data_IF_996941678217
#
_entry.id   IF_996941678217
#
_cell.length_a   1.000
_cell.length_b   1.000
_cell.length_c   1.000
_cell.angle_alpha   90.00
_cell.angle_beta   90.00
_cell.angle_gamma   90.00
#
_symmetry.space_group_name_H-M   'P 1'
#
loop_
_entity.id
_entity.type
_entity.pdbx_description
1 polymer ?
#
# COMPACT_ATOMS: atom_id res chain seq x y z
N UNK A 1 -8.31 11.71 -28.85
CA UNK A 1 -9.26 10.53 -28.89
C UNK A 1 -10.21 11.50 -28.00
N UNK A 2 -11.27 10.77 -27.85
CA UNK A 2 -12.99 11.50 -27.41
C UNK A 2 -12.59 12.20 -25.84
N UNK A 3 -13.05 12.91 -25.31
CA UNK A 3 -12.65 13.35 -24.14
C UNK A 3 -13.38 12.41 -23.17
N UNK A 4 -12.56 12.12 -22.21
CA UNK A 4 -13.27 11.01 -21.07
C UNK A 4 -14.23 11.60 -20.29
N UNK A 5 -15.53 11.02 -20.85
CA UNK A 5 -16.77 11.42 -19.63
C UNK A 5 -16.87 10.01 -18.60
N UNK A 6 -17.23 8.94 -19.24
CA UNK A 6 -17.02 7.70 -18.63
C UNK A 6 -16.25 6.84 -18.11
N UNK A 7 -16.02 6.48 -16.72
CA UNK A 7 -15.41 5.76 -16.61
C UNK A 7 -15.39 4.02 -15.72
N UNK A 8 -15.24 3.04 -16.15
CA UNK A 8 -15.49 2.09 -15.53
C UNK A 8 -14.16 1.40 -14.63
N UNK A 9 -14.21 1.15 -13.28
CA UNK A 9 -13.98 1.39 -12.32
C UNK A 9 -13.97 -0.24 -11.65
N UNK A 10 -13.17 -0.96 -12.04
CA UNK A 10 -13.04 -2.57 -11.89
C UNK A 10 -12.38 -2.80 -10.78
N UNK A 11 -13.07 -3.83 -10.07
CA UNK A 11 -12.86 -3.94 -8.91
C UNK A 11 -13.47 -5.32 -7.67
N UNK A 12 -12.61 -6.30 -6.97
CA UNK A 12 -13.42 -7.21 -6.14
C UNK A 12 -14.65 -6.08 -5.06
N UNK A 13 -15.66 -6.49 -5.23
CA UNK A 13 -16.34 -6.75 -4.37
C UNK A 13 -16.57 -7.61 -3.40
N UNK A 14 -16.13 -7.46 -2.23
CA UNK A 14 -15.90 -8.30 -1.08
C UNK A 14 -16.44 -7.80 0.22
N UNK A 15 -17.11 -8.72 1.11
CA UNK A 15 -18.11 -8.23 2.33
C UNK A 15 -17.38 -7.59 3.03
N UNK A 16 -15.69 -7.63 3.36
CA UNK A 16 -14.49 -7.25 4.19
C UNK A 16 -13.94 -5.98 3.39
N UNK A 17 -14.43 -4.95 4.14
CA UNK A 17 -13.55 -3.29 3.49
C UNK A 17 -12.09 -3.80 3.52
N UNK A 18 -11.79 -4.34 2.39
CA UNK A 18 -9.81 -4.44 2.29
C UNK A 18 -9.58 -2.61 2.34
N UNK A 19 -8.20 -2.39 2.21
CA UNK A 19 -7.69 -1.34 0.88
C UNK A 19 -8.08 -0.98 0.14
N UNK A 20 -7.88 -1.85 -0.83
CA UNK A 20 -8.36 -2.09 -2.22
C UNK A 20 -9.78 -1.53 -2.55
N UNK A 21 -10.43 -2.31 -2.06
CA UNK A 21 -11.71 -1.51 -2.12
C UNK A 21 -12.65 -0.32 -1.68
N UNK A 22 -11.95 0.05 -0.01
CA UNK A 22 -11.77 1.44 0.36
C UNK A 22 -11.45 2.17 -0.80
N UNK A 23 -10.17 2.16 -1.18
CA UNK A 23 -9.94 3.14 -2.55
C UNK A 23 -10.66 3.50 -3.47
N UNK A 24 -10.69 2.34 -4.05
CA UNK A 24 -11.20 1.98 -5.24
C UNK A 24 -13.07 2.89 -5.53
N UNK A 25 -13.57 2.64 -3.57
CA UNK A 25 -14.71 3.05 -3.83
C UNK A 25 -14.75 5.09 -3.34
N UNK A 26 -13.56 5.13 -2.69
CA UNK A 26 -13.42 6.45 -2.34
C UNK A 26 -13.11 7.50 -3.82
N UNK A 27 -12.59 6.56 -4.83
CA UNK A 27 -11.88 7.10 -6.09
C UNK A 27 -13.77 7.30 -7.02
N UNK A 28 -14.65 6.70 -6.98
CA UNK A 28 -15.91 6.23 -7.81
C UNK A 28 -16.50 7.70 -6.72
N UNK A 29 -16.13 8.09 -5.38
CA UNK A 29 -17.03 9.22 -5.20
C UNK A 29 -16.18 10.87 -5.90
N UNK A 30 -14.75 10.45 -5.83
CA UNK A 30 -14.44 11.72 -6.49
C UNK A 30 -14.20 12.22 -7.68
N UNK A 31 -14.26 10.99 -8.89
CA UNK A 31 -15.06 10.63 -10.29
C UNK A 31 -16.19 11.90 -10.16
N UNK A 32 -17.14 11.01 -9.71
CA UNK A 32 -18.64 12.00 -9.58
C UNK A 32 -18.57 13.66 -8.77
N UNK A 33 -17.42 13.64 -8.11
CA UNK A 33 -17.54 15.06 -7.81
C UNK A 33 -16.81 15.95 -8.94
N UNK A 34 -15.43 15.65 -9.67
CA UNK A 34 -15.00 16.09 -10.94
C UNK A 34 -16.28 15.83 -11.88
N UNK A 35 -16.99 15.94 -12.24
CA UNK A 35 -17.52 15.76 -13.02
C UNK A 35 -17.84 14.58 -14.12
N UNK A 36 -17.03 13.41 -14.15
CA UNK A 36 -17.29 11.85 -14.82
C UNK A 36 -18.28 11.43 -13.94
N UNK A 37 -18.77 10.66 -15.04
CA UNK A 37 -19.52 9.68 -14.79
C UNK A 37 -18.85 8.05 -14.59
N UNK A 38 -19.03 7.59 -13.30
CA UNK A 38 -18.18 6.44 -12.67
C UNK A 38 -19.44 5.52 -12.67
N UNK A 39 -18.91 3.84 -13.27
CA UNK A 39 -19.45 3.17 -13.88
C UNK A 39 -18.79 1.94 -12.76
N UNK A 40 -19.34 1.25 -11.99
CA UNK A 40 -18.71 0.16 -11.12
C UNK A 40 -19.37 -0.93 -11.60
N UNK A 41 -17.90 -2.05 -11.87
CA UNK A 41 -18.05 -3.08 -12.79
C UNK A 41 -17.38 -4.25 -11.56
N UNK A 42 -18.47 -5.15 -10.94
CA UNK A 42 -17.70 -5.66 -9.79
C UNK A 42 -17.24 -7.36 -10.38
N UNK A 43 -16.45 -8.12 -9.40
CA UNK A 43 -16.44 -9.60 -10.04
C UNK A 43 -17.42 -10.53 -10.33
N UNK A 44 -18.52 -10.26 -9.24
CA UNK A 44 -20.20 -10.44 -9.97
C UNK A 44 -20.79 -9.90 -11.48
N UNK A 45 -20.36 -8.92 -12.04
CA UNK A 45 -20.62 -8.68 -12.97
C UNK A 45 -19.63 -9.53 -14.01
N UNK A 46 -19.09 -9.58 -14.03
CA UNK A 46 -17.73 -9.71 -15.15
C UNK A 46 -17.38 -11.43 -14.94
N UNK A 47 -17.06 -12.20 -13.66
CA UNK A 47 -16.57 -13.21 -13.28
C UNK A 47 -15.43 -13.36 -13.73
N UNK A 48 -14.71 -14.38 -13.18
CA UNK A 48 -13.14 -14.50 -12.92
C UNK A 48 -12.73 -15.87 -14.48
N UNK A 49 -14.02 -16.39 -14.97
CA UNK A 49 -13.50 -17.04 -15.58
C UNK A 49 -13.76 -17.05 -16.99
N UNK A 50 -13.47 -17.94 -18.37
CA UNK A 50 -13.99 -17.93 -19.84
C UNK A 50 -15.39 -17.13 -19.64
N UNK A 51 -15.38 -16.28 -20.63
CA UNK A 51 -16.63 -14.84 -20.69
C UNK A 51 -16.35 -13.64 -20.34
N UNK A 52 -15.28 -13.47 -19.38
CA UNK A 52 -15.20 -11.96 -18.76
C UNK A 52 -14.89 -11.16 -20.15
N UNK A 53 -14.12 -11.66 -20.75
CA UNK A 53 -13.14 -10.29 -21.65
C UNK A 53 -14.72 -9.82 -22.30
N UNK A 54 -15.62 -11.01 -23.14
CA UNK A 54 -16.72 -10.79 -23.88
C UNK A 54 -17.84 -9.85 -22.73
N UNK A 55 -18.24 -10.12 -21.51
CA UNK A 55 -18.41 -9.49 -20.76
C UNK A 55 -17.99 -8.02 -20.39
N UNK A 56 -16.82 -7.97 -20.51
CA UNK A 56 -16.27 -6.62 -19.74
C UNK A 56 -16.20 -5.61 -21.47
N UNK A 57 -16.10 -6.34 -22.20
CA UNK A 57 -16.38 -5.32 -24.13
C UNK A 57 -17.81 -5.13 -23.84
N UNK A 58 -18.77 -6.02 -23.71
CA UNK A 58 -20.35 -5.44 -23.81
C UNK A 58 -20.71 -4.78 -23.28
N UNK A 59 -20.24 -4.74 -21.42
CA UNK A 59 -20.21 -3.46 -20.41
C UNK A 59 -19.65 -1.94 -21.01
N UNK A 60 -18.62 -2.43 -22.01
CA UNK A 60 -17.53 -1.25 -22.17
C UNK A 60 -18.70 -0.17 -22.89
N UNK A 61 -19.32 -1.20 -24.32
CA UNK A 61 -19.91 -0.94 -25.19
C UNK A 61 -21.28 -0.33 -25.07
N UNK A 62 -21.97 -0.86 -24.43
CA UNK A 62 -23.21 -0.59 -23.72
C UNK A 62 -23.43 0.13 -22.75
N UNK A 63 -22.42 0.47 -22.27
CA UNK A 63 -22.21 2.14 -21.07
C UNK A 63 -22.04 3.44 -21.69
N UNK A 64 -21.57 3.02 -23.04
CA UNK A 64 -20.51 4.29 -23.37
C UNK A 64 -18.91 4.34 -22.97
N UNK A 65 -18.64 3.70 -22.18
CA UNK A 65 -17.14 3.94 -21.64
C UNK A 65 -16.21 4.30 -22.24
N UNK A 66 -15.62 5.39 -21.58
CA UNK A 66 -14.55 6.29 -22.41
C UNK A 66 -12.99 5.81 -22.07
N UNK A 67 -13.14 4.69 -20.48
CA UNK A 67 -11.44 4.75 -20.20
C UNK A 67 -12.29 3.88 -19.07
N UNK A 68 -11.10 2.53 -18.88
CA UNK A 68 -11.15 1.29 -17.90
C UNK A 68 -10.03 1.69 -16.93
N UNK A 69 -11.22 1.95 -15.33
CA UNK A 69 -9.27 1.46 -13.74
C UNK A 69 -9.54 0.32 -13.87
N UNK A 70 -8.84 -0.51 -13.96
CA UNK A 70 -8.51 -1.90 -12.96
C UNK A 70 -7.89 -1.96 -11.81
N UNK A 71 -8.38 -1.96 -10.48
CA UNK A 71 -7.48 -2.19 -9.33
C UNK A 71 -7.40 -3.36 -8.65
N UNK A 72 -7.95 -4.54 -9.42
CA UNK A 72 -7.28 -5.89 -8.87
C UNK A 72 -6.57 -6.79 -9.87
N UNK A 73 -5.52 -5.98 -10.79
CA UNK A 73 -4.41 -6.56 -11.53
C UNK A 73 -3.85 -7.43 -11.23
N UNK A 74 -4.04 -8.63 -9.73
CA UNK A 74 -2.87 -9.59 -9.30
C UNK A 74 -2.87 -11.14 -10.12
N UNK A 75 -4.22 -11.24 -10.85
CA UNK A 75 -4.17 -12.37 -11.59
C UNK A 75 -4.33 -12.33 -13.00
N UNK A 76 -2.99 -13.12 -13.29
CA UNK A 76 -2.62 -13.03 -14.84
C UNK A 76 -4.00 -13.10 -15.92
N UNK A 77 -4.72 -14.31 -15.71
CA UNK A 77 -5.87 -14.46 -16.84
C UNK A 77 -6.74 -13.28 -16.23
N UNK A 78 -6.76 -12.76 -15.29
CA UNK A 78 -7.87 -11.77 -15.22
C UNK A 78 -7.38 -10.38 -15.98
N UNK A 79 -6.35 -9.85 -15.73
CA UNK A 79 -5.74 -8.89 -16.64
C UNK A 79 -5.54 -9.03 -17.38
N UNK A 80 -5.21 -9.93 -18.28
CA UNK A 80 -5.05 -10.58 -19.62
C UNK A 80 -6.46 -10.31 -20.42
N UNK A 81 -7.60 -11.03 -19.53
CA UNK A 81 -8.92 -10.41 -20.24
C UNK A 81 -9.09 -9.89 -20.59
N UNK A 82 -9.21 -8.69 -19.26
CA UNK A 82 -9.52 -7.10 -19.41
C UNK A 82 -8.28 -6.43 -20.48
N UNK A 83 -7.32 -6.58 -20.53
CA UNK A 83 -6.66 -5.88 -21.45
C UNK A 83 -7.37 -6.38 -23.10
N UNK A 84 -7.35 -7.22 -23.40
CA UNK A 84 -8.28 -8.01 -24.52
C UNK A 84 -9.32 -6.88 -24.69
N UNK A 85 -10.36 -6.73 -23.65
CA UNK A 85 -11.30 -7.08 -23.50
C UNK A 85 -11.40 -5.11 -24.28
N UNK A 86 -10.62 -3.97 -23.73
CA UNK A 86 -10.46 -3.03 -23.89
C UNK A 86 -10.28 -2.54 -25.53
N UNK A 87 -8.97 -3.43 -25.84
CA UNK A 87 -8.50 -3.75 -26.78
C UNK A 87 -9.56 -3.65 -28.07
N UNK A 88 -10.46 -4.92 -27.46
CA UNK A 88 -11.47 -4.94 -28.75
C UNK A 88 -12.50 -3.83 -28.64
N UNK A 89 -12.63 -3.31 -27.70
CA UNK A 89 -13.68 -2.26 -27.43
C UNK A 89 -12.65 -0.52 -27.96
N UNK A 90 -11.70 -1.00 -28.39
CA UNK A 90 -10.45 0.81 -28.28
C UNK A 90 -10.98 1.66 -27.25
N UNK A 91 -10.79 1.35 -25.86
CA UNK A 91 -10.71 2.00 -24.87
C UNK A 91 -9.56 2.03 -24.57
N UNK A 92 -8.95 2.78 -23.90
CA UNK A 92 -7.51 2.73 -22.77
C UNK A 92 -8.44 2.28 -21.41
N UNK A 93 -6.97 1.37 -21.03
CA UNK A 93 -6.52 1.01 -19.55
C UNK A 93 -5.79 1.47 -18.85
N UNK A 94 -6.17 2.10 -17.73
CA UNK A 94 -5.32 2.31 -17.00
C UNK A 94 -5.28 1.03 -15.83
N UNK A 95 -3.97 0.56 -14.93
CA UNK A 95 -4.16 -0.41 -14.17
C UNK A 95 -3.75 0.70 -12.56
N UNK A 96 -4.66 0.35 -11.56
CA UNK A 96 -4.46 0.96 -10.37
C UNK A 96 -3.56 -0.21 -8.99
N UNK A 97 -1.89 0.03 -9.75
CA UNK A 97 -1.58 -1.25 -8.46
C UNK A 97 -1.28 -1.01 -6.81
N UNK A 98 -1.78 -1.59 -6.38
CA UNK A 98 -2.40 -1.41 -4.98
C UNK A 98 -0.84 -2.21 -3.89
N UNK A 99 0.21 -3.10 -5.18
CA UNK A 99 1.08 -3.50 -3.95
C UNK A 99 2.55 -2.60 -4.14
N UNK A 100 3.45 -3.32 -3.87
CA UNK A 100 4.65 -3.03 -4.25
C UNK A 100 5.21 -3.68 -5.38
N UNK A 101 5.67 -3.23 -6.02
CA UNK A 101 6.76 -4.23 -7.36
C UNK A 101 7.15 -5.25 -6.73
N UNK A 102 8.64 -5.04 -6.12
CA UNK A 102 9.92 -5.46 -5.29
C UNK A 102 9.09 -6.46 -4.75
N UNK A 103 7.77 -6.54 -3.98
CA UNK A 103 7.44 -7.94 -3.29
C UNK A 103 7.24 -8.99 -3.82
N UNK A 104 6.49 -9.07 -5.83
CA UNK A 104 6.79 -9.76 -6.50
C UNK A 104 8.28 -10.20 -7.30
N UNK A 105 8.81 -9.49 -7.25
CA UNK A 105 10.16 -10.04 -7.68
C UNK A 105 11.23 -10.90 -6.67
N UNK A 106 10.59 -10.22 -5.54
CA UNK A 106 11.67 -11.01 -4.09
C UNK A 106 11.20 -12.57 -3.92
N UNK A 107 9.39 -12.78 -4.28
CA UNK A 107 8.63 -13.71 -3.61
C UNK A 107 9.45 -14.74 -4.27
N UNK A 108 9.74 -14.85 -5.98
CA UNK A 108 10.09 -15.52 -7.18
C UNK A 108 8.75 -15.85 -7.51
N UNK A 109 7.36 -15.32 -7.28
CA UNK A 109 6.25 -15.72 -8.57
C UNK A 109 6.28 -16.28 -9.59
N UNK A 110 5.60 -17.56 -9.97
CA UNK A 110 6.02 -17.88 -11.29
C UNK A 110 5.29 -16.92 -12.22
N UNK A 111 4.48 -16.54 -11.83
CA UNK A 111 3.65 -15.21 -12.68
C UNK A 111 4.12 -13.83 -12.13
N UNK A 112 4.90 -13.74 -11.67
CA UNK A 112 5.52 -11.98 -11.98
C UNK A 112 6.05 -11.27 -13.49
N UNK A 113 7.04 -12.56 -13.94
CA UNK A 113 7.36 -11.81 -15.59
C UNK A 113 6.05 -11.86 -16.33
N UNK A 114 4.88 -12.35 -16.10
CA UNK A 114 3.85 -12.24 -17.26
C UNK A 114 2.65 -11.34 -16.96
N UNK A 115 3.08 -11.03 -15.24
CA UNK A 115 1.96 -10.08 -14.82
C UNK A 115 2.85 -8.41 -15.58
N UNK A 116 4.18 -8.23 -15.19
CA UNK A 116 4.77 -7.15 -15.75
C UNK A 116 5.28 -7.31 -17.27
N UNK A 117 4.87 -8.29 -18.04
CA UNK A 117 4.48 -8.08 -19.53
C UNK A 117 3.11 -7.53 -19.76
N UNK A 118 2.41 -7.77 -18.64
CA UNK A 118 0.93 -7.44 -18.93
C UNK A 118 0.96 -5.90 -18.66
N UNK A 119 1.37 -5.68 -17.60
CA UNK A 119 1.25 -4.16 -17.43
C UNK A 119 1.79 -3.32 -17.88
N UNK A 120 2.89 -4.05 -18.79
CA UNK A 120 3.31 -3.32 -19.91
C UNK A 120 2.61 -2.77 -21.51
N UNK A 121 1.70 -3.56 -21.66
CA UNK A 121 0.61 -3.71 -22.27
C UNK A 121 -0.64 -2.80 -22.02
N UNK A 122 -0.73 -2.83 -20.52
CA UNK A 122 -1.29 -1.44 -20.48
C UNK A 122 -1.67 -0.09 -20.56
N UNK A 123 -2.38 0.71 -20.64
CA UNK A 123 -2.01 2.25 -21.46
C UNK A 123 -1.49 2.77 -20.16
N UNK A 124 -1.89 2.76 -19.36
CA UNK A 124 -0.84 3.55 -18.11
C UNK A 124 -0.93 2.86 -16.86
N UNK A 125 -0.33 2.93 -15.34
CA UNK A 125 -0.23 2.51 -13.95
C UNK A 125 0.00 3.56 -13.37
N UNK A 126 -1.13 3.42 -12.90
CA UNK A 126 -1.04 4.06 -11.49
C UNK A 126 -0.26 3.37 -9.78
N UNK A 127 0.97 4.49 -9.67
CA UNK A 127 1.23 3.23 -8.12
C UNK A 127 1.01 4.83 -7.25
N UNK A 128 1.06 3.86 -6.21
CA UNK A 128 0.91 4.81 -4.73
C UNK A 128 2.23 4.90 -4.35
N UNK A 129 3.24 4.85 -4.49
CA UNK A 129 4.84 5.26 -4.50
C UNK A 129 5.96 5.91 -5.84
N UNK A 130 6.42 6.44 -4.91
CA UNK A 130 7.54 7.26 -6.34
C UNK A 130 8.65 5.76 -6.55
N UNK A 131 8.69 5.42 -6.18
CA UNK A 131 9.39 3.98 -6.38
C UNK A 131 9.16 3.04 -6.93
N UNK A 132 7.75 2.32 -6.46
CA UNK A 132 6.79 1.92 -7.91
C UNK A 132 6.40 2.54 -9.09
N UNK A 133 6.45 3.50 -9.19
CA UNK A 133 6.52 4.73 -10.43
C UNK A 133 7.75 4.51 -11.02
N UNK A 134 8.71 4.80 -10.39
CA UNK A 134 9.87 4.91 -11.03
C UNK A 134 10.35 3.22 -11.42
N UNK A 135 9.98 2.58 -10.77
CA UNK A 135 10.21 0.36 -11.31
C UNK A 135 9.37 0.67 -12.55
N UNK A 136 8.10 0.98 -12.67
CA UNK A 136 7.29 1.03 -13.70
C UNK A 136 7.87 1.53 -14.77
N UNK A 137 7.98 2.41 -14.81
CA UNK A 137 8.94 3.99 -15.75
C UNK A 137 10.11 3.02 -16.75
N UNK A 138 10.94 2.36 -15.42
CA UNK A 138 12.13 1.82 -15.34
C UNK A 138 11.97 0.46 -16.95
N UNK A 139 10.71 -0.52 -16.57
CA UNK A 139 10.16 -1.30 -17.69
C UNK A 139 9.41 -0.72 -19.06
N UNK A 140 9.39 -0.04 -18.76
CA UNK A 140 8.86 1.13 -20.54
C UNK A 140 7.36 1.13 -19.94
N UNK A 141 6.65 1.41 -18.83
CA UNK A 141 5.40 1.15 -18.36
C UNK A 141 5.34 2.76 -18.56
N UNK A 142 4.21 3.32 -18.88
CA UNK A 142 3.72 4.73 -18.69
C UNK A 142 2.83 4.51 -16.66
N UNK A 143 3.95 5.90 -16.35
CA UNK A 143 2.99 5.53 -14.86
C UNK A 143 3.19 6.58 -14.09
N UNK A 144 2.15 7.22 -13.46
CA UNK A 144 2.29 8.19 -12.10
C UNK A 144 2.27 7.62 -11.15
N UNK A 145 2.32 8.52 -9.61
CA UNK A 145 2.72 8.35 -8.86
C UNK A 145 0.99 9.16 -8.17
N UNK A 146 0.10 8.19 -7.76
CA UNK A 146 -1.13 9.07 -7.21
C UNK A 146 -1.47 8.69 -5.93
N UNK A 147 -0.89 8.95 -4.37
CA UNK A 147 -1.27 8.78 -2.97
C UNK A 147 -2.89 8.91 -3.04
N UNK A 148 -3.31 8.34 -2.19
CA UNK A 148 -4.66 8.71 -2.19
C UNK A 148 -5.16 8.60 -0.26
N UNK A 149 -5.96 9.38 -0.05
CA UNK A 149 -6.23 9.58 1.15
C UNK A 149 -8.12 9.87 1.15
N UNK A 150 -8.42 8.86 2.01
CA UNK A 150 -9.88 9.13 2.14
C UNK A 150 -9.90 9.99 3.64
N UNK A 151 -9.83 11.46 3.19
CA UNK A 151 -9.71 12.24 4.19
C UNK A 151 -10.71 12.71 5.64
N UNK A 152 -11.92 12.33 5.03
CA UNK A 152 -13.70 12.08 6.07
C UNK A 152 -13.68 12.36 7.46
N UNK A 153 -12.43 11.58 7.89
CA UNK A 153 -12.80 10.74 8.92
C UNK A 153 -12.56 11.44 10.27
N UNK A 154 -11.36 12.89 10.31
CA UNK A 154 -11.30 13.36 11.32
C UNK A 154 -11.29 14.77 11.23
N UNK A 155 -12.49 15.70 10.65
CA UNK A 155 -12.49 16.91 11.49
C UNK A 155 -12.69 17.24 12.83
N UNK A 156 -11.81 18.14 13.42
CA UNK A 156 -12.45 18.17 14.78
C UNK A 156 -11.02 17.28 15.45
N UNK A 157 -10.20 16.85 15.32
CA UNK A 157 -9.40 16.00 16.17
C UNK A 157 -8.65 16.83 16.67
N UNK A 158 -8.90 16.67 18.32
CA UNK A 158 -8.11 17.34 19.20
C UNK A 158 -7.23 16.36 20.37
N UNK A 159 -6.04 16.49 20.61
CA UNK A 159 -5.64 15.20 21.25
C UNK A 159 -4.96 16.19 22.51
N UNK A 160 -5.80 15.11 23.50
CA UNK A 160 -5.56 15.39 24.90
C UNK A 160 -4.21 14.75 25.61
N UNK A 161 -3.40 14.20 24.67
CA UNK A 161 -2.30 13.69 25.41
C UNK A 161 -1.58 12.32 24.39
N UNK A 162 -0.15 12.39 25.41
CA UNK A 162 0.33 10.78 24.76
C UNK A 162 0.49 9.69 25.99
N UNK A 163 -0.53 9.24 26.20
CA UNK A 163 -0.55 7.83 26.87
C UNK A 163 0.01 6.57 26.47
N UNK A 164 0.66 5.94 26.97
CA UNK A 164 1.79 4.96 27.25
C UNK A 164 0.63 3.48 26.94
N UNK A 165 0.15 4.08 25.23
CA UNK A 165 -1.23 3.16 25.06
C UNK A 165 -0.34 3.35 23.17
N UNK A 166 0.22 1.74 22.79
CA UNK A 166 0.04 1.45 21.33
C UNK A 166 -1.34 1.19 20.33
N UNK A 167 -1.48 1.64 19.54
CA UNK A 167 -2.16 1.32 18.53
C UNK A 167 -1.67 0.45 17.48
N UNK A 168 -2.31 -0.63 17.29
CA UNK A 168 -1.60 -1.58 15.98
C UNK A 168 -3.19 -1.80 15.07
N UNK A 169 -3.04 -1.56 13.87
CA UNK A 169 -3.94 -1.63 13.32
C UNK A 169 -3.55 -2.94 11.54
N UNK A 170 -4.88 -3.88 11.44
CA UNK A 170 -4.23 -4.35 10.53
C UNK A 170 -4.71 -6.21 10.67
N UNK A 171 -4.84 -6.36 9.16
CA UNK A 171 -4.99 -8.37 9.15
C UNK A 171 -4.15 -8.77 10.06
N UNK A 172 -5.07 -9.92 10.46
CA UNK A 172 -4.02 -10.93 11.53
C UNK A 172 -3.74 -12.24 10.32
N UNK A 173 -2.55 -11.23 9.54
CA UNK A 173 -2.13 -12.32 8.63
C UNK A 173 -0.87 -12.08 8.41
N UNK A 174 0.02 -13.48 8.04
CA UNK A 174 1.72 -13.23 8.37
C UNK A 174 2.43 -12.08 7.86
N UNK A 175 1.92 -11.64 6.96
CA UNK A 175 2.68 -10.24 6.11
C UNK A 175 2.14 -8.68 7.08
N UNK A 176 1.51 -8.55 8.17
CA UNK A 176 1.32 -7.79 9.10
C UNK A 176 1.75 -7.94 10.34
N UNK A 177 2.48 -9.73 10.71
CA UNK A 177 3.34 -9.79 11.31
C UNK A 177 2.94 -9.20 13.13
N UNK A 178 1.62 -9.51 13.28
CA UNK A 178 0.64 -8.97 14.61
C UNK A 178 1.18 -9.66 15.98
N UNK A 179 1.80 -10.73 16.03
CA UNK A 179 2.66 -11.37 16.97
C UNK A 179 4.00 -10.76 17.51
N UNK A 180 4.51 -9.64 16.35
CA UNK A 180 5.60 -9.00 16.53
C UNK A 180 5.14 -7.72 17.47
N UNK A 181 4.10 -7.17 16.86
CA UNK A 181 3.61 -6.37 17.59
C UNK A 181 2.85 -6.43 19.54
N UNK A 182 3.14 -7.70 19.80
CA UNK A 182 2.67 -8.54 21.07
C UNK A 182 3.63 -8.29 21.55
N UNK A 183 4.75 -9.12 20.70
CA UNK A 183 5.97 -8.99 21.59
C UNK A 183 6.65 -8.10 21.90
N UNK A 184 6.79 -6.81 20.68
CA UNK A 184 7.06 -5.13 20.76
C UNK A 184 6.59 -4.63 22.27
N UNK A 185 5.66 -4.83 22.94
CA UNK A 185 4.76 -4.44 23.61
C UNK A 185 5.04 -5.50 25.20
N UNK A 186 5.13 -6.36 25.09
CA UNK A 186 6.45 -7.30 25.78
C UNK A 186 7.45 -6.87 26.31
N UNK A 187 7.95 -6.51 25.29
CA UNK A 187 9.42 -5.78 25.86
C UNK A 187 9.65 -4.31 26.10
N UNK A 188 8.47 -3.49 25.59
CA UNK A 188 8.42 -2.42 25.84
C UNK A 188 7.94 -2.66 27.85
N UNK A 189 7.54 -2.83 28.55
CA UNK A 189 6.83 -3.44 29.56
C UNK A 189 7.89 -3.87 30.67
N UNK A 190 9.24 -3.75 30.31
CA UNK A 190 10.16 -3.86 30.89
C UNK A 190 10.89 -2.83 31.62
N UNK A 191 10.21 -1.51 30.69
CA UNK A 191 10.82 -0.30 31.46
C UNK A 191 9.90 0.52 31.38
N UNK A 192 8.64 0.39 30.56
CA UNK A 192 6.92 1.14 30.56
C UNK A 192 6.03 0.28 31.06
N UNK A 193 6.31 0.19 32.56
CA UNK A 193 5.43 -0.99 33.11
C UNK A 193 3.60 -1.10 32.73
N UNK A 194 3.17 -0.14 32.51
CA UNK A 194 1.75 0.38 32.19
C UNK A 194 2.06 0.75 30.73
N UNK A 195 2.75 0.33 29.87
CA UNK A 195 2.33 0.07 28.59
C UNK A 195 1.27 -0.62 28.08
N UNK A 196 0.15 -0.71 27.31
CA UNK A 196 -1.03 -0.98 26.34
C UNK A 196 -0.81 -1.14 25.36
N UNK A 197 -1.51 -2.49 24.74
CA UNK A 197 -1.55 -2.38 22.65
C UNK A 197 -2.69 -2.79 23.05
N UNK A 198 -3.92 -1.72 22.25
CA UNK A 198 -4.73 -2.13 21.63
C UNK A 198 -4.70 -2.48 19.79
N UNK A 199 -5.20 -3.36 19.04
CA UNK A 199 -5.33 -4.29 18.15
C UNK A 199 -6.33 -4.14 17.63
N UNK A 200 -6.53 -3.32 16.48
CA UNK A 200 -7.49 -3.36 15.45
C UNK A 200 -7.38 -4.00 14.09
N UNK A 201 -8.38 -5.16 13.73
CA UNK A 201 -8.42 -5.92 12.71
C UNK A 201 -8.99 -7.25 13.16
N UNK A 202 -8.84 -8.14 12.00
CA UNK A 202 -9.08 -9.67 12.38
C UNK A 202 -8.40 -9.87 11.48
N UNK A 203 -8.87 -11.71 11.37
CA UNK A 203 -7.70 -13.02 10.38
C UNK A 203 -8.79 -13.93 10.00
N UNK A 204 -8.28 -14.85 9.18
CA UNK A 204 -9.02 -16.14 9.15
C UNK A 204 -8.84 -16.53 10.49
N UNK A 205 -10.11 -17.79 10.69
CA UNK A 205 -10.37 -18.24 12.01
C UNK A 205 -9.04 -19.44 12.31
N UNK A 206 -8.69 -19.09 13.61
CA UNK A 206 -7.74 -19.82 14.29
C UNK A 206 -6.66 -18.46 14.41
N UNK A 207 -6.48 -17.13 13.40
CA UNK A 207 -5.30 -16.75 13.75
C UNK A 207 -5.36 -15.60 15.31
N UNK A 208 -6.69 -15.15 15.21
CA UNK A 208 -7.06 -14.17 16.95
C UNK A 208 -6.69 -14.93 17.35
N UNK A 209 -7.11 -16.17 17.93
CA UNK A 209 -7.03 -17.44 18.82
C UNK A 209 -5.64 -17.57 18.93
N UNK A 210 -4.41 -17.76 18.29
CA UNK A 210 -2.85 -18.15 18.64
C UNK A 210 -2.41 -16.81 19.00
N UNK A 211 -2.70 -15.70 18.41
CA UNK A 211 -2.35 -14.61 19.21
C UNK A 211 -2.74 -14.57 20.78
N UNK A 212 -3.95 -14.55 21.49
CA UNK A 212 -4.81 -14.66 22.14
C UNK A 212 -4.18 -16.27 23.21
N UNK A 213 -3.59 -16.62 22.85
CA UNK A 213 -3.38 -18.25 23.40
C UNK A 213 -1.41 -17.32 23.83
N UNK A 214 -1.18 -16.81 22.98
CA UNK A 214 0.35 -16.68 23.49
C UNK A 214 0.33 -15.15 24.51
N UNK A 215 -0.84 -14.17 24.42
CA UNK A 215 -0.79 -13.48 25.77
C UNK A 215 -1.19 -14.43 26.73
N UNK A 216 -2.11 -15.58 27.10
CA UNK A 216 -2.76 -15.82 27.90
C UNK A 216 -1.25 -16.79 28.61
N UNK A 217 -0.73 -16.85 28.18
CA UNK A 217 0.84 -17.91 28.04
C UNK A 217 2.15 -16.59 29.31
N UNK A 218 1.64 -15.48 29.16
CA UNK A 218 2.62 -14.52 29.29
C UNK A 218 1.99 -13.70 30.29
N UNK A 219 2.52 -14.16 31.78
CA UNK A 219 2.03 -13.34 33.17
C UNK A 219 2.21 -11.63 32.77
N UNK A 220 2.59 -11.37 32.36
CA UNK A 220 3.03 -9.96 32.37
C UNK A 220 2.39 -8.81 31.50
N UNK A 221 1.84 -9.29 30.37
CA UNK A 221 0.51 -9.41 29.15
C UNK A 221 -0.70 -9.33 29.70
N UNK A 222 -0.91 -9.95 30.60
CA UNK A 222 -2.43 -9.74 31.11
C UNK A 222 -2.83 -8.69 31.30
N UNK A 223 -4.37 -8.33 30.82
CA UNK A 223 -4.48 -7.08 30.95
C UNK A 223 -3.78 -5.87 29.85
N UNK A 224 -3.00 -5.89 29.71
CA UNK A 224 -2.05 -5.10 29.06
C UNK A 224 -2.72 -4.99 27.22
N UNK A 225 -2.81 -5.96 26.64
CA UNK A 225 -2.92 -6.48 25.32
C UNK A 225 -4.60 -6.21 25.27
N UNK A 226 -5.63 -5.82 24.17
CA UNK A 226 -6.77 -5.57 23.54
C UNK A 226 -6.69 -5.94 22.34
N UNK A 227 -7.85 -7.11 21.59
CA UNK A 227 -8.01 -7.39 20.77
C UNK A 227 -9.34 -6.62 20.50
N UNK A 228 -9.52 -5.83 19.59
CA UNK A 228 -11.04 -5.01 19.25
C UNK A 228 -11.54 -5.93 18.42
N UNK A 229 -10.88 -6.39 17.30
CA UNK A 229 -11.73 -6.86 16.26
C UNK A 229 -11.58 -5.90 15.37
N UNK A 230 -12.15 -5.87 13.83
CA UNK A 230 -12.55 -4.79 13.19
C UNK A 230 -13.80 -4.23 13.42
N UNK A 231 -12.66 -3.01 13.52
CA UNK A 231 -13.71 -1.20 13.67
C UNK A 231 -14.31 -0.63 12.45
N UNK A 232 -15.33 -0.16 12.06
CA UNK A 232 -15.51 0.78 10.92
C UNK A 232 -14.83 2.19 11.73
N UNK A 233 -15.21 3.07 12.75
CA UNK A 233 -14.99 3.96 13.58
C UNK A 233 -13.88 3.17 14.23
N UNK A 234 -12.38 4.28 13.84
CA UNK A 234 -11.10 4.18 14.22
C UNK A 234 -10.43 5.28 15.39
N UNK A 235 -11.80 6.46 15.19
CA UNK A 235 -11.26 7.45 15.83
C UNK A 235 -11.37 7.00 17.34
N UNK A 236 -12.25 6.82 18.48
CA UNK A 236 -11.36 6.30 19.76
C UNK A 236 -10.41 5.87 19.98
N UNK A 237 -9.87 5.04 18.97
CA UNK A 237 -8.60 4.61 19.61
C UNK A 237 -7.66 5.12 19.00
N UNK A 238 -7.45 6.01 18.31
CA UNK A 238 -6.69 6.82 17.69
C UNK A 238 -6.38 8.33 18.44
N UNK A 239 -7.81 8.35 18.87
CA UNK A 239 -7.68 9.80 20.47
C UNK A 239 -7.05 8.93 21.28
N UNK A 240 -7.20 7.77 21.95
CA UNK A 240 -6.60 6.93 23.19
C UNK A 240 -5.11 6.83 22.89
N UNK A 241 -4.94 6.45 21.75
CA UNK A 241 -3.29 5.87 21.51
C UNK A 241 -2.43 7.10 21.83
N UNK A 242 -1.22 6.85 22.49
CA UNK A 242 0.41 7.69 22.49
C UNK A 242 1.10 7.43 21.51
N UNK A 243 1.32 6.21 20.59
CA UNK A 243 1.82 5.85 19.53
C UNK A 243 1.23 4.89 18.79
N UNK A 244 1.56 4.83 17.35
CA UNK A 244 1.53 3.89 16.49
C UNK A 244 2.36 3.17 15.74
N UNK A 245 2.10 1.52 15.73
CA UNK A 245 3.22 0.56 15.88
C UNK A 245 2.74 -0.10 14.15
N UNK A 246 3.84 0.14 13.37
CA UNK A 246 3.59 -1.03 11.70
C UNK A 246 4.54 -1.91 12.17
N UNK A 247 4.10 -3.13 12.36
CA UNK A 247 4.90 -4.22 11.69
C UNK A 247 4.89 -4.99 10.65
N UNK A 248 4.58 -4.56 9.84
CA UNK A 248 4.38 -4.96 8.57
C UNK A 248 5.41 -5.58 7.81
N UNK A 249 5.55 -6.90 6.74
CA UNK A 249 6.56 -7.07 6.02
C UNK A 249 7.11 -6.54 4.89
N UNK A 250 5.48 -5.47 4.43
CA UNK A 250 5.56 -4.63 2.99
C UNK A 250 4.37 -3.62 3.29
N UNK A 251 4.56 -2.86 2.62
CA UNK A 251 3.01 -2.05 2.48
C UNK A 251 3.00 -1.34 0.74
N UNK A 252 1.68 -1.45 0.04
CA UNK A 252 1.91 -0.74 -0.95
C UNK A 252 1.73 0.83 -0.07
N UNK A 253 0.58 1.25 0.15
CA UNK A 253 0.43 2.60 0.81
C UNK A 253 0.51 3.24 2.50
N UNK A 254 0.19 1.85 3.02
CA UNK A 254 -0.26 1.28 4.38
C UNK A 254 -1.23 2.86 5.18
N UNK A 255 -2.62 2.54 4.66
CA UNK A 255 -3.92 3.02 5.39
C UNK A 255 -3.75 3.84 6.82
N UNK A 256 -2.99 2.39 7.75
CA UNK A 256 -3.20 2.37 8.84
C UNK A 256 -2.30 3.68 9.16
N UNK A 257 -0.88 3.84 8.76
CA UNK A 257 -0.01 4.94 8.62
C UNK A 257 -0.69 5.90 9.03
N UNK A 258 -1.07 6.19 7.56
CA UNK A 258 -2.05 7.68 6.95
C UNK A 258 -3.11 8.12 8.22
N UNK A 259 -3.90 7.13 8.78
CA UNK A 259 -4.94 7.38 10.08
C UNK A 259 -4.36 7.62 11.33
N UNK A 260 -3.14 6.81 11.47
CA UNK A 260 -2.20 7.15 12.72
C UNK A 260 -1.55 8.53 12.48
N UNK A 261 -1.02 9.15 11.24
CA UNK A 261 -0.92 10.25 11.25
C UNK A 261 -1.48 11.19 11.03
N UNK A 262 -2.84 11.10 10.52
CA UNK A 262 -3.96 12.04 10.41
C UNK A 262 -4.23 13.10 12.13
N UNK A 263 -4.09 11.36 12.97
CA UNK A 263 -4.14 11.31 14.25
C UNK A 263 -3.27 12.27 15.21
N UNK A 264 -1.84 12.88 14.43
CA UNK A 264 -1.07 13.30 14.94
C UNK A 264 -0.26 12.20 16.07
N UNK A 265 -0.19 11.01 15.40
CA UNK A 265 0.06 9.85 16.26
C UNK A 265 1.34 9.40 15.38
N UNK A 266 3.24 9.83 16.92
CA UNK A 266 4.18 9.75 15.85
C UNK A 266 3.82 7.95 15.55
N UNK A 267 4.49 7.48 14.73
CA UNK A 267 4.67 5.35 14.04
C UNK A 267 5.67 5.58 14.34
N UNK A 268 6.08 4.20 14.90
CA UNK A 268 7.16 3.57 14.82
C UNK A 268 7.06 2.25 13.50
N UNK A 269 7.45 1.65 12.84
CA UNK A 269 7.59 0.77 11.83
C UNK A 269 8.80 -0.10 11.73
N UNK A 270 8.52 -1.39 11.02
CA UNK A 270 9.99 -1.90 10.43
C UNK A 270 10.00 -0.79 8.96
N UNK A 271 11.16 -1.22 8.50
CA UNK A 271 11.93 -0.39 7.55
C UNK A 271 11.44 -0.75 6.46
N UNK A 272 10.65 0.37 6.04
CA UNK A 272 10.34 0.40 4.18
C UNK A 272 10.27 1.68 4.05
N UNK A 273 11.72 1.83 3.18
CA UNK A 273 12.10 3.35 2.87
C UNK A 273 11.49 3.79 1.63
N UNK A 274 10.91 2.79 1.07
CA UNK A 274 10.22 3.32 -0.42
C UNK A 274 8.75 3.42 -0.40
N UNK A 275 7.91 3.55 0.95
CA UNK A 275 7.24 4.57 1.53
C UNK A 275 7.48 5.71 2.05
N UNK A 276 6.84 6.34 1.55
CA UNK A 276 7.51 8.09 1.42
C UNK A 276 6.42 8.50 3.04
N UNK A 277 5.16 7.87 3.08
CA UNK A 277 4.76 8.42 4.67
C UNK A 277 5.79 7.48 6.53
N UNK A 278 6.44 6.83 5.84
CA UNK A 278 7.63 6.45 7.11
C UNK A 278 8.98 6.83 6.97
N UNK A 279 9.01 7.98 6.09
CA UNK A 279 10.06 8.46 5.81
C UNK A 279 11.02 9.49 6.74
N UNK A 280 12.41 9.54 7.19
CA UNK A 280 12.68 10.59 7.76
C UNK A 280 12.03 11.87 8.40
N UNK A 281 11.90 12.64 9.38
CA UNK A 281 11.19 13.75 9.63
C UNK A 281 9.37 13.84 9.49
N UNK A 282 8.94 12.83 8.69
CA UNK A 282 7.50 12.69 8.65
C UNK A 282 6.64 12.26 10.43
N UNK A 283 7.30 12.35 11.15
CA UNK A 283 6.83 11.82 12.72
C UNK A 283 6.67 10.33 12.78
N UNK A 284 7.43 9.51 11.35
CA UNK A 284 8.01 8.23 11.71
C UNK A 284 9.09 7.86 12.03
N UNK A 285 9.60 6.86 12.89
CA UNK A 285 10.70 5.72 13.08
C UNK A 285 10.50 4.35 12.54
N UNK A 286 11.90 4.70 11.81
CA UNK A 286 11.80 3.12 10.93
C UNK A 286 12.95 2.26 12.04
N UNK A 287 12.57 0.94 12.05
CA UNK A 287 13.56 0.06 12.76
C UNK A 287 13.66 -1.01 11.80
N UNK A 288 14.89 -1.52 12.24
CA UNK A 288 15.51 -3.05 11.06
C UNK A 288 14.29 -4.00 11.03
N UNK A 289 13.84 -4.79 10.39
CA UNK A 289 12.89 -5.51 10.09
C UNK A 289 12.68 -6.95 11.07
N UNK A 290 11.72 -7.02 11.85
CA UNK A 290 11.57 -8.26 12.93
C UNK A 290 12.27 -8.05 14.08
N UNK A 291 13.25 -6.54 13.97
CA UNK A 291 13.66 -6.21 15.62
C UNK A 291 12.64 -5.54 16.61
N UNK A 292 12.32 -6.73 17.31
CA UNK A 292 11.64 -6.20 18.55
C UNK A 292 11.81 -5.34 19.56
N UNK A 293 13.37 -5.36 19.72
CA UNK A 293 13.86 -4.81 20.77
C UNK A 293 13.97 -3.26 20.41
N UNK A 294 14.53 -3.01 19.09
CA UNK A 294 14.60 -1.72 18.58
C UNK A 294 12.90 -1.34 18.30
N UNK A 295 12.10 -1.86 17.86
CA UNK A 295 10.87 -1.32 18.16
C UNK A 295 10.53 -0.76 19.46
N UNK A 296 10.56 -1.58 20.64
CA UNK A 296 10.57 -1.17 22.09
C UNK A 296 11.37 -0.19 22.34
N UNK A 297 12.01 -0.10 22.38
CA UNK A 297 13.41 0.77 22.74
C UNK A 297 12.73 2.19 22.07
N UNK A 298 12.40 2.25 20.55
CA UNK A 298 11.96 3.42 19.79
C UNK A 298 10.61 3.72 21.01
N UNK A 299 9.62 3.08 20.89
CA UNK A 299 8.82 3.50 21.80
C UNK A 299 8.79 4.09 23.37
N UNK A 300 9.54 3.10 23.80
CA UNK A 300 10.21 3.53 24.87
C UNK A 300 10.52 5.17 24.91
N UNK A 301 11.68 5.44 24.17
CA UNK A 301 11.86 6.94 24.21
C UNK A 301 11.18 7.78 24.38
N UNK A 302 10.06 7.88 22.98
CA UNK A 302 9.16 8.37 22.60
C UNK A 302 7.97 8.66 24.13
N UNK A 303 7.80 7.93 24.91
CA UNK A 303 6.84 7.42 26.40
C UNK A 303 7.45 8.30 27.15
N UNK A 304 8.98 8.35 27.53
CA UNK A 304 10.16 9.36 28.46
C UNK A 304 9.63 10.68 28.10
N UNK A 305 9.36 11.08 26.81
CA UNK A 305 9.61 12.29 26.46
C UNK A 305 8.52 13.18 26.21
N UNK A 306 7.67 13.27 26.50
CA UNK A 306 6.06 13.94 26.04
C UNK A 306 6.12 15.13 25.15
N UNK A 307 7.32 16.20 25.32
CA UNK A 307 7.47 17.08 24.56
C UNK A 307 7.84 16.27 22.94
N UNK A 308 9.13 15.25 23.13
CA UNK A 308 9.13 15.05 21.58
C UNK A 308 8.65 14.18 21.12
N UNK A 309 7.21 13.44 21.58
CA UNK A 309 6.16 12.75 21.23
C UNK A 309 5.02 13.55 20.84
N UNK A 310 4.86 14.69 21.09
CA UNK A 310 4.04 15.68 20.70
C UNK A 310 4.70 16.80 19.57
N UNK A 311 6.26 16.60 19.61
CA UNK A 311 6.86 17.20 18.20
C UNK A 311 6.52 16.09 16.80
N UNK A 312 7.06 14.71 17.51
CA UNK A 312 6.91 14.19 15.93
C UNK A 312 5.41 13.52 15.80
N UNK A 313 4.46 14.06 16.82
CA UNK A 313 2.50 13.97 16.45
C UNK A 313 2.73 15.18 15.68
N UNK A 314 3.46 16.37 15.90
CA UNK A 314 3.30 17.30 14.38
C UNK A 314 3.67 16.86 13.69
N UNK A 315 4.94 16.48 13.51
CA UNK A 315 5.32 15.79 12.50
C UNK A 315 4.49 14.98 11.29
N UNK A 316 4.18 13.76 12.27
CA UNK A 316 3.12 13.20 11.47
C UNK A 316 1.71 13.56 11.08
N UNK A 317 0.99 14.79 11.52
CA UNK A 317 0.02 15.50 11.44
C UNK A 317 0.73 16.24 10.28
N UNK A 318 1.63 17.04 9.82
CA UNK A 318 2.01 17.60 8.45
C UNK A 318 2.71 16.80 7.47
N UNK A 319 3.38 15.80 7.55
CA UNK A 319 2.87 14.43 6.85
C UNK A 319 1.61 14.31 6.13
N UNK A 320 0.83 13.92 7.11
CA UNK A 320 -0.79 13.76 6.80
C UNK A 320 -1.31 14.89 5.44
N UNK A 321 -1.14 16.44 6.46
CA UNK A 321 -1.78 17.21 5.70
C UNK A 321 -1.05 17.63 4.05
N UNK A 322 0.25 17.21 4.04
CA UNK A 322 0.96 17.06 2.61
C UNK A 322 0.31 16.02 1.89
N UNK A 323 -0.57 14.63 2.32
CA UNK A 323 -0.95 13.68 1.58
C UNK A 323 -2.39 14.52 0.97
N UNK A 324 -2.91 14.70 2.09
CA UNK A 324 -4.94 15.44 1.66
C UNK A 324 -4.61 16.55 0.53
N UNK A 325 -3.42 16.82 0.87
CA UNK A 325 -3.61 18.46 -0.15
C UNK A 325 -2.81 17.95 -1.41
N UNK A 326 -2.77 17.11 -1.76
CA UNK A 326 -1.84 16.32 -2.64
C UNK A 326 -3.68 16.50 -4.44
N UNK A 327 -2.92 17.82 -4.96
CA UNK A 327 -3.85 17.82 -6.38
C UNK A 327 -3.83 16.30 -7.33
N UNK A 328 -4.84 15.65 -6.65
CA UNK A 328 -5.44 14.52 -7.71
C UNK A 328 -5.81 14.53 -8.56
N UNK A 329 -7.51 15.52 -8.66
CA UNK A 329 -7.56 15.83 -10.14
C UNK A 329 -6.62 16.16 -10.71
N UNK A 330 -5.95 16.98 -10.81
CA UNK A 330 -4.72 17.64 -11.76
C UNK A 330 -3.76 16.88 -12.19
N UNK A 331 -3.43 15.87 -10.86
CA UNK A 331 -2.98 14.27 -11.68
C UNK A 331 -3.22 13.34 -12.62
N UNK A 332 -4.81 13.30 -12.20
CA UNK A 332 -5.17 12.43 -13.00
C UNK A 332 -5.78 13.17 -14.69
N UNK A 333 -5.86 14.44 -14.46
CA UNK A 333 -5.94 15.33 -15.78
C UNK A 333 -4.60 15.00 -16.69
N UNK A 334 -3.64 15.13 -16.33
CA UNK A 334 -2.08 15.36 -16.73
C UNK A 334 -1.78 13.33 -17.20
N UNK A 335 -2.45 12.39 -15.98
CA UNK A 335 -2.48 11.07 -17.11
C UNK A 335 -3.53 10.92 -18.34
N UNK A 336 -4.81 11.19 -18.19
CA UNK A 336 -5.61 11.18 -18.86
C UNK A 336 -5.25 12.13 -20.50
N UNK A 337 -4.64 13.34 -20.52
CA UNK A 337 -4.31 13.74 -21.16
C UNK A 337 -2.81 13.09 -22.26
N UNK A 338 -2.18 12.86 -21.35
CA UNK A 338 -0.99 12.05 -21.43
C UNK A 338 -1.51 10.67 -22.64
N UNK A 339 -2.55 10.21 -22.12
CA UNK A 339 -2.98 9.20 -22.86
C UNK A 339 -3.11 9.13 -24.46
N UNK A 340 -3.56 10.87 -25.12
CA UNK A 340 -3.82 10.63 -25.79
C UNK A 340 -2.35 11.01 -26.84
N UNK A 341 -1.29 11.23 -26.15
CA UNK A 341 0.08 10.93 -26.77
C UNK A 341 0.73 9.27 -27.37
N UNK A 342 1.43 9.56 -28.01
CA UNK A 342 1.95 8.27 -28.61
C UNK A 342 3.13 7.82 -27.14
N UNK A 343 2.85 6.62 -26.98
CA UNK A 343 4.00 6.49 -25.50
C UNK A 343 5.47 6.58 -25.91
N UNK A 344 6.12 7.15 -27.38
CA UNK A 344 6.76 7.17 -27.22
C UNK A 344 7.46 9.01 -27.21
N UNK A 345 6.13 9.39 -27.32
CA UNK A 345 6.11 11.13 -26.51
C UNK A 345 5.48 11.37 -25.13
N UNK A 346 5.49 10.07 -24.34
CA UNK A 346 4.84 10.51 -23.35
C UNK A 346 6.55 10.61 -21.86
N UNK A 347 6.12 12.04 -21.64
CA UNK A 347 7.18 12.28 -20.31
C UNK A 347 6.86 11.28 -18.90
N UNK A 348 5.81 10.23 -18.96
CA UNK A 348 5.57 9.51 -18.33
C UNK A 348 6.21 7.97 -18.17
N UNK A 349 7.30 8.48 -18.85
CA UNK A 349 7.87 6.60 -19.52
C UNK A 349 9.30 6.74 -18.64
N UNK A 350 9.86 8.28 -19.03
CA UNK A 350 11.17 8.62 -18.10
C UNK A 350 11.33 8.03 -17.03
N UNK A 351 12.06 7.14 -16.53
CA UNK A 351 12.54 7.19 -15.00
C UNK A 351 12.90 8.47 -14.02
N UNK A 352 12.75 8.60 -12.75
CA UNK A 352 13.85 9.44 -12.08
C UNK A 352 14.62 8.76 -11.72
N UNK A 353 16.22 9.96 -12.33
CA UNK A 353 17.10 9.05 -11.71
C UNK A 353 17.78 8.66 -10.34
N UNK A 354 17.10 9.78 -9.45
CA UNK A 354 17.27 10.58 -8.31
C UNK A 354 16.81 9.46 -8.12
N UNK A 355 15.88 8.81 -8.20
CA UNK A 355 15.10 7.17 -7.18
C UNK A 355 15.25 5.82 -7.96
N UNK A 356 16.02 5.69 -8.65
CA UNK A 356 16.57 4.66 -9.06
C UNK A 356 17.29 3.58 -7.86
N UNK A 357 18.03 4.49 -7.43
CA UNK A 357 18.30 3.88 -5.77
C UNK A 357 17.91 3.59 -5.32
N UNK A 358 16.80 4.07 -5.08
CA UNK A 358 15.55 3.53 -4.07
C UNK A 358 14.83 2.03 -4.57
N UNK A 359 14.76 2.38 -5.68
CA UNK A 359 14.15 1.23 -6.28
C UNK A 359 15.08 -0.15 -5.95
N UNK A 360 16.36 0.05 -6.25
CA UNK A 360 17.22 -1.11 -5.85
C UNK A 360 17.12 -1.75 -4.57
N UNK A 361 17.47 -0.52 -3.43
CA UNK A 361 17.06 -0.82 -1.79
C UNK A 361 15.93 -1.48 -1.27
N UNK A 362 14.62 -0.96 -2.09
CA UNK A 362 14.06 -1.95 -1.95
C UNK A 362 13.66 -3.28 -2.24
N UNK A 363 14.34 -3.23 -3.78
CA UNK A 363 14.61 -5.13 -4.32
C UNK A 363 15.54 -5.75 -3.22
N UNK A 364 16.60 -4.91 -2.79
CA UNK A 364 17.51 -5.81 -1.65
C UNK A 364 16.95 -5.87 -0.24
N UNK A 365 15.86 -5.35 -0.04
CA UNK A 365 15.33 -5.49 1.36
C UNK A 365 14.62 -6.27 1.27
N UNK A 366 13.58 -6.54 0.39
CA UNK A 366 12.85 -7.21 0.05
C UNK A 366 13.40 -8.98 -0.12
N UNK A 367 14.59 -8.58 -0.92
CA UNK A 367 15.27 -10.18 -1.11
C UNK A 367 15.93 -10.63 -0.11
N UNK A 368 16.71 -9.38 1.00
CA UNK A 368 16.58 -10.14 2.33
C UNK A 368 15.39 -10.46 3.44
N UNK A 369 14.50 -10.18 3.15
CA UNK A 369 13.32 -10.12 4.13
C UNK A 369 12.66 -12.14 3.64
N UNK A 370 12.87 -12.64 2.72
CA UNK A 370 12.33 -13.55 2.66
C UNK A 370 12.65 -14.74 2.34
N UNK A 371 13.05 -15.34 1.61
CA UNK A 371 13.07 -16.88 1.37
C UNK A 371 14.57 -17.29 1.19
N UNK A 372 14.82 -18.53 2.27
CA UNK A 372 16.18 -18.81 2.27
C UNK A 372 16.68 -19.56 0.95
N UNK A 373 15.72 -19.64 -0.54
CA UNK A 373 16.59 -20.28 -1.44
C UNK A 373 16.41 -18.99 -2.52
N UNK A 374 15.73 -18.31 -2.91
CA UNK A 374 15.48 -17.14 -3.34
C UNK A 374 16.23 -16.21 -3.33
N UNK A 375 16.77 -15.70 -2.15
CA UNK A 375 17.47 -14.44 -1.57
C UNK A 375 18.74 -14.74 -2.31
N UNK A 376 19.23 -15.83 -1.96
CA UNK A 376 21.23 -16.19 -2.13
C UNK A 376 20.83 -16.57 -4.31
N UNK A 377 19.85 -16.55 -4.80
CA UNK A 377 20.18 -16.69 -6.36
C UNK A 377 19.96 -15.44 -6.65
N UNK A 378 19.16 -14.40 -5.60
CA UNK A 378 18.80 -12.79 -6.52
C UNK A 378 20.23 -12.28 -6.17
N UNK A 379 20.82 -12.66 -4.88
CA UNK A 379 21.87 -11.35 -4.53
C UNK A 379 23.17 -12.19 -5.49
N UNK A 380 23.16 -13.86 -5.63
CA UNK A 380 24.33 -13.82 -6.47
C UNK A 380 24.30 -12.99 -7.79
N UNK A 381 23.24 -12.89 -8.51
CA UNK A 381 22.64 -12.38 -9.50
C UNK A 381 23.07 -10.96 -9.30
N UNK A 382 22.61 -10.28 -8.62
CA UNK A 382 22.71 -8.90 -8.28
C UNK A 382 24.36 -8.73 -7.93
N UNK A 383 25.54 -9.50 -7.40
CA UNK A 383 26.40 -9.23 -6.99
C UNK A 383 27.30 -9.36 -7.94
N UNK A 384 27.19 -10.11 -9.19
CA UNK A 384 27.52 -10.09 -10.23
C UNK A 384 27.92 -9.49 -11.88
N UNK A 385 27.78 -7.94 -11.05
CA UNK A 385 27.78 -6.79 -12.11
C UNK A 385 26.67 -5.81 -11.56
N UNK A 386 27.00 -4.43 -11.78
CA UNK A 386 26.72 -3.18 -11.11
C UNK A 386 25.35 -3.29 -11.41
N UNK A 387 24.70 -2.58 -9.96
CA UNK A 387 22.85 -2.43 -10.10
C UNK A 387 22.38 -2.31 -11.57
N UNK A 388 22.89 -1.69 -12.04
CA UNK A 388 22.11 -0.81 -13.86
C UNK A 388 22.27 -2.44 -14.95
N UNK A 389 23.31 -2.99 -14.83
CA UNK A 389 23.59 -4.29 -15.18
C UNK A 389 22.86 -5.77 -14.63
N UNK A 390 22.49 -5.26 -13.43
CA UNK A 390 21.58 -6.38 -13.04
C UNK A 390 20.01 -6.07 -13.46
N UNK A 391 20.05 -5.31 -13.30
CA UNK A 391 18.11 -4.59 -13.54
C UNK A 391 18.39 -4.97 -15.56
N UNK A 392 19.29 -4.14 -16.22
CA UNK A 392 19.51 -4.87 -17.76
C UNK A 392 19.07 -6.50 -17.70
N UNK A 393 19.89 -7.27 -16.82
CA UNK A 393 19.59 -8.54 -16.92
C UNK A 393 18.11 -9.35 -16.48
N UNK A 394 17.65 -8.77 -15.67
CA UNK A 394 15.90 -8.39 -15.21
C UNK A 394 15.87 -8.11 -16.64
N UNK A 395 15.68 -7.17 -17.03
CA UNK A 395 15.11 -6.79 -18.73
C UNK A 395 15.44 -7.53 -20.01
N UNK A 396 16.26 -8.58 -19.61
CA UNK A 396 16.48 -9.30 -20.86
C UNK A 396 15.88 -10.74 -19.95
N UNK A 397 16.06 -11.17 -19.01
CA UNK A 397 15.35 -12.08 -18.38
C UNK A 397 13.65 -11.95 -18.93
N UNK A 398 13.00 -10.59 -19.04
CA UNK A 398 11.92 -10.42 -20.11
C UNK A 398 11.73 -10.06 -20.93
N UNK A 399 12.83 -10.44 -21.46
CA UNK A 399 12.55 -10.32 -23.17
C UNK A 399 12.68 -11.71 -24.06
#
# INVERSE_FOLDING_TARGET
>A
MKPVKTIAMVYRETGTCGGIQRGASFQVGQFGEWGFEPVVLSESDLGRGPGRREKLAAAIRGRGVDLVIEHDAYAEEKLSADIAATRDAGVPIIVFWHSVFSWMVANGSRNAGAIFDLLRRADAIIALTSADETFFRMIGCRSLAIPYCDADLMEGFERGGYPHRVLWMGRFVGLKRPLDAIKTVERLRETVRDAELVMLGDGAAGSRAALEKYVRSRPGLRGAVRFEGFRKDVRPYLESAGAGLVTSKFEGFSHATVEMKMASLPVVAYSMPYVETLAEGTGAFQVPQGDVDAAAARLAALFSDPAECARQGALARRSYEAIRSFDQRGAYGRLFADLEKPRSASSLTAPDASRVRLVAETLLEHAGMGLDASAERISRKLSGGGLLAALRRLSRWWR
#
